data_IF_046787201161
#
_entry.id   IF_046787201161
#
_cell.length_a   1.000
_cell.length_b   1.000
_cell.length_c   1.000
_cell.angle_alpha   90.00
_cell.angle_beta   90.00
_cell.angle_gamma   90.00
#
_symmetry.space_group_name_H-M   'P 1'
#
loop_
_entity.id
_entity.type
_entity.pdbx_description
1 polymer ?
#
# COMPACT_ATOMS: atom_id res chain seq x y z
N UNK A 1 1.52 8.57 -3.00
CA UNK A 1 1.86 9.20 -1.64
C UNK A 1 1.83 10.20 -1.31
N UNK A 2 2.87 11.34 -2.64
CA UNK A 2 2.63 12.74 -2.33
C UNK A 2 1.10 13.41 -2.30
N UNK A 3 0.32 12.54 -2.63
CA UNK A 3 -0.85 13.56 -2.98
C UNK A 3 -2.00 12.93 -1.93
N UNK A 4 -1.94 11.83 -1.38
CA UNK A 4 -2.63 11.61 -0.32
C UNK A 4 -2.21 12.07 0.92
N UNK A 5 -0.64 12.56 0.85
CA UNK A 5 -0.11 13.35 2.23
C UNK A 5 -0.50 14.51 2.20
N UNK A 6 -0.71 15.32 0.49
CA UNK A 6 -1.19 16.52 0.82
C UNK A 6 -2.84 16.44 1.09
N UNK A 7 -2.87 15.40 0.79
CA UNK A 7 -4.69 15.88 0.98
C UNK A 7 -4.75 15.61 2.89
N UNK A 8 -4.45 14.62 3.68
CA UNK A 8 -4.20 14.58 5.32
C UNK A 8 -3.88 15.85 5.61
N UNK A 9 -2.57 16.43 4.88
CA UNK A 9 -2.88 17.68 5.35
C UNK A 9 -3.40 18.86 5.04
N UNK A 10 -4.17 18.84 4.19
CA UNK A 10 -4.96 19.61 3.62
C UNK A 10 -6.36 19.25 4.64
N UNK A 11 -6.64 17.99 5.33
CA UNK A 11 -7.56 17.96 6.18
C UNK A 11 -7.75 18.32 7.46
N UNK A 12 -6.09 17.84 8.16
CA UNK A 12 -5.58 18.45 9.38
C UNK A 12 -5.80 20.32 9.36
N UNK A 13 -5.55 20.73 7.72
CA UNK A 13 -5.51 22.07 8.06
C UNK A 13 -7.45 22.73 8.16
N UNK A 14 -8.11 22.17 6.86
CA UNK A 14 -9.66 22.68 6.70
C UNK A 14 -10.41 22.07 8.09
N UNK A 15 -9.92 21.11 8.63
CA UNK A 15 -11.00 20.36 9.93
C UNK A 15 -12.39 20.05 9.38
N UNK A 16 -13.18 19.96 7.96
CA UNK A 16 -14.64 20.25 8.44
C UNK A 16 -15.03 19.34 8.61
N UNK A 17 -15.86 19.27 9.32
CA UNK A 17 -17.17 18.13 9.09
C UNK A 17 -17.72 17.42 8.37
N UNK A 18 -17.88 16.07 7.88
CA UNK A 18 -18.46 15.36 7.04
C UNK A 18 -19.98 15.89 7.34
N UNK A 19 -20.24 15.98 5.55
CA UNK A 19 -22.34 16.48 5.67
C UNK A 19 -23.00 15.84 6.58
N UNK A 20 -23.85 16.64 6.98
CA UNK A 20 -24.88 15.67 8.12
C UNK A 20 -25.91 14.70 6.77
N UNK A 21 -26.34 13.76 7.40
CA UNK A 21 -26.61 12.51 6.51
C UNK A 21 -27.68 12.01 7.04
N UNK A 22 -28.82 12.35 6.97
CA UNK A 22 -30.32 11.87 7.40
C UNK A 22 -30.23 10.90 6.33
N UNK A 23 -31.55 9.52 6.51
CA UNK A 23 -31.51 8.88 7.21
C UNK A 23 -31.18 7.10 7.02
N UNK A 24 -30.04 7.00 6.44
CA UNK A 24 -28.95 6.51 6.23
C UNK A 24 -28.01 5.87 7.77
N UNK A 25 -28.18 4.49 7.87
CA UNK A 25 -27.47 4.06 9.12
C UNK A 25 -26.07 3.60 8.37
N UNK A 26 -25.24 4.46 9.19
CA UNK A 26 -24.26 4.92 8.95
C UNK A 26 -23.20 3.32 9.27
N UNK A 27 -22.22 2.66 8.89
CA UNK A 27 -21.92 1.37 8.78
C UNK A 27 -20.14 1.41 9.19
N UNK A 28 -19.84 2.02 8.16
CA UNK A 28 -18.56 2.54 9.12
C UNK A 28 -18.38 3.68 10.04
N UNK A 29 -18.12 3.43 11.28
CA UNK A 29 -17.86 4.80 12.35
C UNK A 29 -16.27 5.39 11.91
N UNK A 30 -15.16 4.45 11.52
CA UNK A 30 -14.17 4.80 11.00
C UNK A 30 -14.14 6.06 10.35
N UNK A 31 -14.72 6.12 9.25
CA UNK A 31 -15.04 7.30 8.13
C UNK A 31 -15.64 8.46 8.67
N UNK A 32 -16.19 8.81 9.99
CA UNK A 32 -17.24 9.94 10.36
C UNK A 32 -15.97 10.61 11.74
N UNK A 33 -14.68 9.85 11.88
CA UNK A 33 -13.91 10.28 12.40
C UNK A 33 -12.65 11.24 11.81
N UNK A 34 -12.83 11.15 10.34
CA UNK A 34 -12.12 11.61 9.55
C UNK A 34 -12.88 13.05 8.92
N UNK A 35 -12.21 14.21 9.05
CA UNK A 35 -12.48 15.22 8.18
C UNK A 35 -12.88 14.98 7.14
N UNK A 36 -14.15 15.79 6.42
CA UNK A 36 -14.78 15.42 5.55
C UNK A 36 -13.84 16.38 4.11
N UNK A 37 -13.08 17.02 4.07
CA UNK A 37 -12.71 17.94 3.17
C UNK A 37 -11.24 18.34 3.21
N UNK A 38 -10.65 18.25 2.32
CA UNK A 38 -10.61 17.45 0.71
C UNK A 38 -10.33 15.88 0.89
N UNK A 39 -11.77 15.38 0.46
CA UNK A 39 -11.29 14.25 0.04
C UNK A 39 -10.14 13.20 -0.16
N UNK A 40 -9.22 12.85 0.35
CA UNK A 40 -8.41 12.14 0.21
C UNK A 40 -7.87 11.23 -1.06
N UNK A 41 -9.35 10.61 -0.88
CA UNK A 41 -9.90 9.80 -1.95
C UNK A 41 -10.01 10.14 -3.35
N UNK A 42 -10.92 11.45 -3.40
CA UNK A 42 -11.14 12.30 -4.38
C UNK A 42 -9.58 13.00 -4.86
N UNK A 43 -8.91 13.25 -3.85
CA UNK A 43 -7.76 14.14 -4.57
C UNK A 43 -6.52 12.92 -5.03
N UNK A 44 -6.34 11.34 -4.86
CA UNK A 44 -5.96 10.54 -4.94
C UNK A 44 -6.28 9.92 -6.34
N UNK A 45 -7.84 9.90 -6.36
CA UNK A 45 -8.40 9.44 -7.75
C UNK A 45 -8.44 10.35 -8.94
N UNK A 46 -8.90 11.86 -8.63
CA UNK A 46 -8.35 12.80 -9.86
C UNK A 46 -6.68 12.61 -10.41
N UNK A 47 -5.49 12.82 -9.38
CA UNK A 47 -4.26 12.68 -9.38
C UNK A 47 -3.73 11.55 -10.30
N UNK A 48 -4.04 10.70 -10.07
CA UNK A 48 -4.11 9.17 -10.19
C UNK A 48 -4.39 9.74 -11.78
N UNK A 49 -5.68 9.38 -12.26
CA UNK A 49 -6.61 9.82 -13.49
C UNK A 49 -5.37 11.01 -14.15
N UNK A 50 -5.27 12.08 -13.88
CA UNK A 50 -4.68 12.96 -14.16
C UNK A 50 -3.23 12.04 -14.69
N UNK A 51 -2.17 12.01 -14.36
CA UNK A 51 -0.98 11.88 -14.21
C UNK A 51 -1.53 10.43 -15.09
N UNK A 52 -1.97 9.32 -15.28
CA UNK A 52 -2.42 8.36 -15.88
C UNK A 52 -2.69 9.13 -17.85
N UNK A 53 -3.50 9.72 -17.65
CA UNK A 53 -3.82 10.87 -18.87
C UNK A 53 -2.72 11.61 -19.43
N UNK A 54 -1.61 12.14 -18.41
CA UNK A 54 -0.95 13.27 -18.99
C UNK A 54 0.33 11.93 -19.51
N UNK A 55 0.39 10.86 -18.90
CA UNK A 55 1.50 10.37 -19.19
C UNK A 55 1.32 9.43 -20.24
N UNK A 56 -0.22 9.30 -21.12
CA UNK A 56 -0.29 8.58 -21.76
C UNK A 56 -0.90 9.07 -23.37
N UNK A 57 -0.88 10.68 -23.34
CA UNK A 57 -0.68 11.80 -24.34
C UNK A 57 -0.47 10.77 -25.55
N UNK A 58 0.62 10.15 -25.43
CA UNK A 58 1.46 9.65 -26.80
C UNK A 58 0.97 7.98 -26.89
N UNK A 59 0.36 7.51 -26.09
CA UNK A 59 -0.09 5.79 -26.23
C UNK A 59 -1.65 5.59 -25.24
N UNK A 60 -2.75 6.46 -25.52
CA UNK A 60 -3.81 6.37 -25.17
C UNK A 60 -4.96 5.01 -25.25
N UNK A 61 -4.46 4.27 -26.29
CA UNK A 61 -4.89 3.14 -26.45
C UNK A 61 -4.93 2.14 -25.11
N UNK A 62 -3.23 1.98 -24.80
CA UNK A 62 -3.39 1.00 -24.14
C UNK A 62 -3.64 1.28 -22.87
N UNK A 63 -3.86 2.90 -22.17
CA UNK A 63 -4.09 3.06 -21.49
C UNK A 63 -5.87 2.62 -21.21
N UNK A 64 -6.62 3.21 -21.99
CA UNK A 64 -8.30 2.88 -22.31
C UNK A 64 -8.38 1.35 -22.34
N UNK A 65 -7.32 0.46 -22.64
CA UNK A 65 -7.64 -0.87 -22.60
C UNK A 65 -7.69 -1.73 -20.86
N UNK A 66 -6.25 -1.00 -20.64
CA UNK A 66 -6.35 -0.73 -18.81
C UNK A 66 -7.36 -0.93 -18.10
N UNK A 67 -8.12 0.52 -18.19
CA UNK A 67 -9.13 1.06 -17.33
C UNK A 67 -10.30 -0.09 -17.95
N UNK A 68 -10.20 -0.70 -19.08
CA UNK A 68 -11.54 -1.42 -19.28
C UNK A 68 -11.05 -2.52 -18.49
N UNK A 69 -10.07 -3.45 -18.90
CA UNK A 69 -9.54 -4.65 -18.55
C UNK A 69 -9.99 -4.53 -16.76
N UNK A 70 -9.35 -3.72 -16.00
CA UNK A 70 -9.49 -3.19 -14.35
C UNK A 70 -10.88 -3.30 -14.07
N UNK A 71 -12.28 -2.41 -15.34
CA UNK A 71 -13.33 -2.61 -14.78
C UNK A 71 -14.05 -3.85 -14.87
N UNK A 72 -13.77 -4.73 -15.98
CA UNK A 72 -14.17 -5.90 -15.78
C UNK A 72 -13.67 -7.10 -15.06
N UNK A 73 -12.66 -7.07 -14.16
CA UNK A 73 -11.96 -7.50 -13.39
C UNK A 73 -12.85 -7.33 -11.92
N UNK A 74 -13.19 -5.98 -11.99
CA UNK A 74 -13.74 -5.40 -10.63
C UNK A 74 -15.33 -5.71 -10.55
N UNK A 75 -16.08 -5.97 -11.88
CA UNK A 75 -17.30 -6.24 -11.76
C UNK A 75 -17.31 -7.90 -12.01
N UNK A 76 -16.20 -8.61 -12.14
CA UNK A 76 -16.68 -9.93 -12.15
C UNK A 76 -16.25 -9.87 -10.55
N UNK A 77 -15.39 -9.49 -10.33
CA UNK A 77 -15.06 -10.15 -8.74
C UNK A 77 -15.26 -9.54 -7.77
N UNK A 78 -16.29 -8.60 -7.78
CA UNK A 78 -17.25 -7.27 -7.11
C UNK A 78 -17.94 -8.49 -6.48
N UNK A 79 -19.47 -9.67 -7.03
CA UNK A 79 -19.58 -10.43 -6.12
C UNK A 79 -19.11 -11.73 -5.20
N UNK A 80 -17.58 -11.36 -5.04
CA UNK A 80 -16.62 -12.33 -4.53
C UNK A 80 -16.06 -11.61 -3.53
N UNK A 81 -16.33 -10.44 -3.18
CA UNK A 81 -15.55 -9.42 -2.22
C UNK A 81 -16.01 -10.16 -0.47
N UNK A 82 -17.24 -10.22 -0.77
CA UNK A 82 -18.34 -10.62 0.75
C UNK A 82 -17.70 -11.36 1.25
N UNK A 83 -17.49 -12.93 0.04
CA UNK A 83 -16.65 -14.00 0.33
C UNK A 83 -14.96 -14.46 1.25
N UNK A 84 -14.34 -13.25 0.53
CA UNK A 84 -12.91 -13.14 0.60
C UNK A 84 -13.05 -12.09 1.78
N UNK A 85 -13.46 -10.69 2.53
CA UNK A 85 -13.64 -10.77 3.47
C UNK A 85 -13.94 -11.26 4.86
N UNK A 86 -14.58 -12.64 4.76
CA UNK A 86 -15.21 -13.35 5.58
C UNK A 86 -13.75 -14.20 5.43
N UNK A 87 -12.97 -14.75 4.49
CA UNK A 87 -12.23 -15.75 4.27
C UNK A 87 -10.60 -15.37 5.24
N UNK A 88 -10.66 -13.94 4.84
CA UNK A 88 -9.72 -13.16 5.62
C UNK A 88 -9.66 -13.05 6.66
N UNK A 89 -10.41 -12.59 7.67
CA UNK A 89 -10.76 -12.85 8.93
C UNK A 89 -11.10 -13.92 9.68
N UNK A 90 -11.83 -15.04 8.70
CA UNK A 90 -11.82 -16.55 9.64
C UNK A 90 -10.82 -17.64 9.51
N UNK A 91 -9.90 -17.34 8.48
CA UNK A 91 -8.66 -18.53 8.35
C UNK A 91 -7.55 -17.90 8.56
N UNK A 92 -5.99 -18.57 8.83
CA UNK A 92 -5.27 -18.32 8.82
C UNK A 92 -4.51 -18.56 7.71
N UNK A 93 -4.72 -19.66 6.95
CA UNK A 93 -4.58 -19.93 5.69
C UNK A 93 -4.48 -19.17 4.72
N UNK A 94 -5.55 -18.33 4.58
CA UNK A 94 -5.27 -16.92 3.46
C UNK A 94 -4.46 -16.13 3.12
N UNK A 95 -3.33 -15.39 3.97
CA UNK A 95 -2.47 -14.74 4.42
C UNK A 95 -1.38 -15.66 4.01
N UNK A 96 -1.14 -16.98 3.48
CA UNK A 96 -0.32 -18.09 3.57
C UNK A 96 -0.61 -18.19 1.53
N UNK A 97 -1.84 -18.49 1.26
CA UNK A 97 -2.47 -18.54 0.01
C UNK A 97 -1.70 -17.26 -0.75
N UNK A 98 -2.04 -15.92 -0.27
CA UNK A 98 -1.83 -14.45 -0.26
C UNK A 98 -0.46 -13.96 -1.07
N UNK A 99 0.78 -15.04 -0.12
CA UNK A 99 1.95 -15.03 -0.75
C UNK A 99 2.01 -16.08 -1.83
N UNK A 100 1.71 -17.66 -1.71
CA UNK A 100 2.57 -18.59 -2.11
C UNK A 100 1.65 -18.49 -4.11
N UNK A 101 0.39 -17.72 -4.09
CA UNK A 101 0.13 -18.41 -5.02
C UNK A 101 0.60 -16.48 -6.17
N UNK A 102 0.45 -15.50 -5.56
CA UNK A 102 1.37 -14.33 -6.28
C UNK A 102 2.93 -14.92 -6.44
N UNK A 103 3.84 -15.32 -5.53
CA UNK A 103 5.13 -16.26 -6.07
C UNK A 103 4.96 -17.12 -6.89
N UNK A 104 4.51 -18.21 -6.98
CA UNK A 104 4.29 -18.94 -8.07
C UNK A 104 3.87 -18.42 -9.52
N UNK A 105 2.81 -17.07 -9.45
CA UNK A 105 2.29 -16.86 -10.81
C UNK A 105 3.94 -15.73 -11.32
N UNK A 106 4.41 -15.26 -10.35
CA UNK A 106 5.42 -14.25 -10.69
C UNK A 106 7.24 -15.24 -11.62
N UNK A 107 7.12 -16.39 -10.67
CA UNK A 107 8.02 -17.58 -11.38
C UNK A 107 7.77 -18.02 -12.81
N UNK A 108 6.49 -18.45 -12.74
CA UNK A 108 5.52 -19.12 -13.83
C UNK A 108 5.70 -18.12 -14.96
N UNK A 109 4.95 -16.97 -15.26
CA UNK A 109 4.51 -16.00 -15.98
C UNK A 109 4.76 -14.25 -15.58
N UNK A 110 5.60 -13.58 -16.58
CA UNK A 110 5.41 -14.18 -17.96
C UNK A 110 6.48 -14.58 -18.51
N UNK A 111 6.13 -15.95 -19.20
CA UNK A 111 7.42 -16.82 -20.11
C UNK A 111 7.58 -15.55 -20.99
N UNK A 112 9.24 -14.95 -20.91
CA UNK A 112 10.05 -14.48 -22.59
C UNK A 112 11.05 -15.21 -22.54
N UNK A 113 11.29 -15.10 -23.93
CA UNK A 113 12.60 -16.07 -24.17
C UNK A 113 13.80 -14.99 -24.00
N UNK A 114 13.98 -13.99 -23.93
CA UNK A 114 14.14 -12.67 -23.86
C UNK A 114 13.92 -12.13 -22.45
N UNK A 115 15.14 -11.49 -21.80
CA UNK A 115 15.38 -10.99 -20.36
C UNK A 115 14.90 -9.63 -20.94
N UNK A 116 13.67 -9.11 -20.33
CA UNK A 116 12.61 -7.82 -20.24
C UNK A 116 12.53 -7.60 -18.83
N UNK A 117 12.81 -6.09 -18.50
CA UNK A 117 12.44 -5.51 -17.24
C UNK A 117 10.62 -5.57 -16.73
N UNK A 118 10.07 -6.36 -17.88
CA UNK A 118 8.51 -6.35 -17.19
C UNK A 118 8.04 -7.64 -16.41
N UNK A 119 8.56 -8.45 -16.33
CA UNK A 119 8.64 -9.29 -15.32
C UNK A 119 8.92 -9.16 -13.91
N UNK A 120 9.71 -8.31 -13.58
CA UNK A 120 10.49 -7.55 -13.05
C UNK A 120 9.45 -6.47 -11.82
N UNK A 121 8.87 -5.99 -12.68
CA UNK A 121 7.78 -4.94 -12.52
C UNK A 121 6.78 -5.62 -11.93
N UNK A 122 6.06 -6.59 -13.14
CA UNK A 122 5.17 -7.50 -12.30
C UNK A 122 5.25 -8.60 -10.92
N UNK A 123 6.34 -8.70 -10.96
CA UNK A 123 7.34 -8.93 -9.40
C UNK A 123 7.12 -8.12 -8.35
N UNK A 124 7.25 -7.06 -8.78
CA UNK A 124 7.47 -6.17 -7.60
C UNK A 124 5.69 -5.53 -7.64
N UNK A 125 5.01 -5.39 -8.22
CA UNK A 125 3.26 -5.14 -7.71
C UNK A 125 2.97 -5.82 -7.27
N UNK A 126 2.73 -7.27 -7.20
CA UNK A 126 2.57 -8.33 -6.77
C UNK A 126 2.94 -8.84 -5.26
N UNK A 127 4.27 -8.84 -5.28
CA UNK A 127 4.66 -8.88 -4.21
C UNK A 127 4.32 -7.98 -3.01
N UNK A 128 4.53 -6.16 -3.34
CA UNK A 128 3.43 -5.37 -2.77
C UNK A 128 2.53 -5.13 -2.15
N UNK A 129 1.54 -5.81 -3.26
CA UNK A 129 0.27 -6.57 -2.91
C UNK A 129 -0.22 -7.35 -1.85
N UNK A 130 0.82 -8.50 -2.27
CA UNK A 130 0.63 -9.64 -0.90
C UNK A 130 1.13 -8.98 0.51
N UNK A 131 2.40 -8.40 0.27
CA UNK A 131 2.60 -7.46 1.35
C UNK A 131 1.33 -6.90 2.25
N UNK A 132 1.15 -6.18 1.64
CA UNK A 132 -0.24 -5.33 2.15
C UNK A 132 -1.22 -6.04 2.72
N UNK A 133 -1.93 -7.23 1.92
CA UNK A 133 -2.84 -8.08 2.32
C UNK A 133 -2.23 -8.94 3.22
N UNK A 134 -1.51 -8.92 3.98
CA UNK A 134 -0.53 -10.02 4.96
C UNK A 134 -0.17 -8.67 6.41
N UNK A 135 -0.26 -7.43 5.87
CA UNK A 135 0.00 -6.49 7.02
C UNK A 135 -1.01 -6.44 7.61
N UNK A 136 -1.80 -6.24 6.85
CA UNK A 136 -3.78 -5.92 7.05
C UNK A 136 -3.76 -7.30 8.13
N UNK A 137 -4.14 -8.23 7.94
CA UNK A 137 -4.33 -9.44 8.25
C UNK A 137 -3.26 -9.23 10.01
N UNK A 138 -1.92 -9.08 10.01
CA UNK A 138 -0.86 -9.04 11.02
C UNK A 138 -1.28 -8.18 12.03
N UNK A 139 -2.23 -6.84 11.85
CA UNK A 139 -3.02 -5.82 12.24
C UNK A 139 -4.30 -6.11 12.75
N UNK A 140 -5.12 -6.65 12.24
CA UNK A 140 -6.41 -7.65 12.66
C UNK A 140 -6.18 -8.34 14.16
N UNK A 141 -5.22 -9.40 13.41
CA UNK A 141 -4.81 -10.58 14.11
C UNK A 141 -4.47 -10.29 15.76
N UNK A 142 -3.56 -9.17 15.60
CA UNK A 142 -2.43 -8.57 16.60
C UNK A 142 -3.08 -7.31 17.14
N UNK A 143 -4.13 -6.56 16.76
CA UNK A 143 -4.92 -5.66 17.08
C UNK A 143 -3.81 -4.27 17.73
N UNK A 144 -2.82 -4.33 16.64
CA UNK A 144 -1.73 -3.47 16.72
C UNK A 144 -2.29 -2.11 16.86
N UNK A 145 -3.51 -2.01 16.06
CA UNK A 145 -4.04 -0.46 15.28
C UNK A 145 -5.94 -0.41 15.87
N UNK A 146 -5.98 -0.87 16.71
CA UNK A 146 -7.37 -1.32 17.69
C UNK A 146 -7.40 0.02 18.56
N UNK A 147 -7.32 1.02 18.38
CA UNK A 147 -8.28 2.26 19.07
C UNK A 147 -9.03 2.75 18.26
N UNK A 148 -10.37 2.54 18.01
CA UNK A 148 -10.95 3.96 17.49
C UNK A 148 -10.71 4.89 18.60
N UNK A 149 -9.99 5.83 18.31
CA UNK A 149 -9.94 7.70 19.49
C UNK A 149 -11.50 7.36 20.03
N UNK A 150 -11.64 7.49 21.65
CA UNK A 150 -13.26 7.76 22.15
C UNK A 150 -13.63 9.17 21.29
N UNK A 151 -14.52 8.95 21.22
CA UNK A 151 -15.58 10.06 20.34
C UNK A 151 -15.39 11.28 21.02
N UNK A 152 -14.38 11.90 20.47
CA UNK A 152 -14.10 13.25 20.81
C UNK A 152 -15.38 14.16 20.85
N UNK A 153 -15.89 14.89 22.16
CA UNK A 153 -16.99 15.77 22.32
C UNK A 153 -16.93 16.77 21.48
N UNK A 154 -17.42 16.86 20.03
CA UNK A 154 -18.09 18.13 19.29
C UNK A 154 -17.36 18.99 19.19
N UNK A 155 -16.59 19.14 19.11
CA UNK A 155 -15.17 20.34 19.47
C UNK A 155 -15.65 21.33 18.41
N UNK A 156 -15.91 22.52 18.86
CA UNK A 156 -16.80 23.55 18.02
C UNK A 156 -15.57 24.94 17.83
N UNK A 157 -14.40 24.56 17.43
CA UNK A 157 -14.04 25.65 16.50
C UNK A 157 -12.78 25.14 15.34
N UNK A 158 -12.84 25.90 14.59
CA UNK A 158 -11.88 25.60 13.57
C UNK A 158 -10.56 25.97 13.86
N UNK A 159 -9.39 25.31 14.11
CA UNK A 159 -8.49 25.23 15.02
C UNK A 159 -7.04 26.77 14.17
N UNK A 160 -6.92 27.66 14.63
CA UNK A 160 -6.09 28.20 13.66
C UNK A 160 -4.90 27.86 12.65
N UNK A 161 -4.37 28.00 12.08
CA UNK A 161 -3.40 27.40 11.57
C UNK A 161 -2.05 27.08 11.53
N UNK A 162 -2.00 26.50 12.51
CA UNK A 162 -0.52 26.42 13.75
C UNK A 162 0.52 25.80 13.05
N UNK A 163 1.53 26.54 12.96
CA UNK A 163 2.88 26.33 12.36
C UNK A 163 2.82 24.52 13.02
N UNK A 164 2.47 23.91 14.78
CA UNK A 164 3.14 22.67 14.78
C UNK A 164 2.20 21.77 14.21
N UNK A 165 0.93 22.23 13.79
CA UNK A 165 0.52 20.89 13.04
C UNK A 165 1.35 20.90 11.55
N UNK A 166 1.42 21.16 10.61
CA UNK A 166 2.48 21.42 9.96
C UNK A 166 3.46 20.75 10.15
N UNK A 167 4.78 21.34 10.98
CA UNK A 167 5.26 20.54 11.13
C UNK A 167 5.42 19.13 12.03
N UNK A 168 4.25 18.63 12.50
CA UNK A 168 3.84 17.42 12.85
C UNK A 168 3.65 16.26 12.02
N UNK A 169 2.93 16.85 11.03
CA UNK A 169 2.82 16.25 9.54
C UNK A 169 3.96 15.92 8.85
N UNK A 170 5.06 16.90 8.53
CA UNK A 170 6.00 16.75 8.27
C UNK A 170 7.14 15.53 8.52
N UNK A 171 7.03 15.88 10.21
CA UNK A 171 7.36 14.26 10.79
C UNK A 171 6.79 13.33 10.71
N UNK A 172 6.09 13.39 10.78
CA UNK A 172 5.17 11.71 10.45
C UNK A 172 5.64 11.15 8.90
N UNK A 173 5.83 12.32 7.59
CA UNK A 173 5.90 12.36 6.22
C UNK A 173 7.44 11.05 6.63
N UNK A 174 8.44 12.34 7.06
CA UNK A 174 10.31 11.89 6.87
C UNK A 174 10.09 10.59 8.01
N UNK A 175 9.74 10.31 9.06
CA UNK A 175 9.65 9.35 9.39
C UNK A 175 9.25 7.97 8.87
N UNK A 176 7.74 8.08 8.44
CA UNK A 176 7.04 7.22 7.39
C UNK A 176 8.17 6.24 6.26
N UNK A 177 8.73 7.72 5.57
CA UNK A 177 9.55 7.06 4.70
C UNK A 177 10.67 6.64 4.87
N UNK A 178 11.48 7.64 5.72
CA UNK A 178 12.56 7.17 6.33
C UNK A 178 12.63 5.20 6.81
N UNK A 179 11.79 4.83 7.18
CA UNK A 179 11.24 3.42 7.90
C UNK A 179 11.43 2.78 6.59
N UNK A 180 10.45 3.13 5.68
CA UNK A 180 9.97 2.28 4.72
C UNK A 180 11.73 2.13 3.44
N UNK A 181 12.05 3.40 3.60
CA UNK A 181 13.40 3.14 2.71
C UNK A 181 14.36 2.36 3.30
N UNK A 182 14.57 2.50 4.50
CA UNK A 182 15.70 1.48 5.65
C UNK A 182 15.12 0.27 5.25
N UNK A 183 14.35 -0.15 5.42
CA UNK A 183 13.47 -1.68 5.77
C UNK A 183 13.49 -2.53 3.99
N UNK A 184 13.41 -1.22 3.38
CA UNK A 184 13.55 -1.87 1.55
C UNK A 184 15.41 -2.16 1.35
N UNK A 185 16.15 -1.08 2.34
CA UNK A 185 17.80 -1.74 1.72
C UNK A 185 18.35 -3.21 2.61
N UNK A 186 17.12 -3.10 3.91
CA UNK A 186 18.01 -4.53 4.60
C UNK A 186 17.17 -5.82 4.15
N UNK A 187 16.03 -5.16 3.41
CA UNK A 187 15.37 -6.74 2.93
C UNK A 187 16.06 -6.65 1.77
N UNK A 188 16.41 -6.11 0.73
CA UNK A 188 17.11 -6.39 -0.53
C UNK A 188 18.54 -7.02 0.04
N UNK A 189 19.09 -6.36 0.94
CA UNK A 189 20.79 -6.85 1.28
C UNK A 189 20.46 -7.94 2.25
N UNK A 190 19.96 -8.28 2.70
CA UNK A 190 19.48 -9.82 3.39
C UNK A 190 19.24 -10.62 2.03
N UNK A 191 17.98 -10.82 1.50
CA UNK A 191 17.66 -11.31 0.34
C UNK A 191 18.43 -11.56 -0.73
N UNK A 192 19.55 -10.72 -1.25
CA UNK A 192 20.62 -11.15 -2.10
C UNK A 192 21.67 -11.97 -1.61
N UNK A 193 21.98 -11.70 -0.19
CA UNK A 193 23.02 -11.99 0.24
C UNK A 193 22.77 -13.47 0.85
N UNK A 194 21.33 -14.17 1.52
CA UNK A 194 20.67 -15.15 1.53
C UNK A 194 21.37 -15.87 0.03
N UNK A 195 20.45 -15.46 -1.60
CA UNK A 195 20.52 -16.16 -3.01
C UNK A 195 22.08 -16.27 -3.14
N UNK A 196 22.98 -15.43 -3.20
CA UNK A 196 24.39 -15.41 -3.78
C UNK A 196 24.83 -16.49 -2.88
N UNK A 197 24.64 -16.56 -1.00
CA UNK A 197 25.27 -17.54 -0.01
C UNK A 197 24.91 -18.86 -1.00
N UNK A 198 23.62 -19.43 -0.94
CA UNK A 198 22.76 -20.21 -1.67
C UNK A 198 23.37 -20.72 -3.07
N UNK A 199 23.61 -20.17 -3.88
CA UNK A 199 23.86 -20.81 -5.41
C UNK A 199 25.26 -20.61 -5.57
N UNK A 200 26.11 -20.31 -3.95
CA UNK A 200 27.11 -20.03 -4.83
C UNK A 200 28.17 -18.93 -5.95
N UNK A 201 27.38 -18.14 -5.64
CA UNK A 201 26.99 -16.83 -6.85
C UNK A 201 28.64 -15.85 -6.40
N UNK A 202 29.28 -15.39 -7.31
CA UNK A 202 30.05 -14.54 -6.80
C UNK A 202 29.13 -13.32 -6.90
N UNK A 203 29.46 -12.24 -6.22
CA UNK A 203 28.47 -10.92 -5.81
C UNK A 203 28.40 -10.09 -6.41
N UNK A 204 29.21 -9.85 -7.45
CA UNK A 204 29.50 -8.92 -8.47
C UNK A 204 29.40 -9.29 -9.82
N UNK A 205 28.53 -10.71 -9.91
CA UNK A 205 28.23 -10.79 -11.85
C UNK A 205 26.60 -9.47 -11.71
N UNK A 206 26.72 -9.08 -12.83
CA UNK A 206 25.38 -8.42 -13.33
C UNK A 206 24.46 -9.46 -13.72
N UNK A 207 24.80 -10.64 -14.54
CA UNK A 207 24.09 -11.79 -15.36
C UNK A 207 23.58 -12.56 -14.21
N UNK A 208 24.02 -13.06 -13.22
CA UNK A 208 24.22 -13.90 -12.08
C UNK A 208 22.64 -12.79 -11.02
N UNK A 209 22.64 -11.75 -11.00
CA UNK A 209 20.95 -10.95 -10.72
C UNK A 209 20.33 -10.89 -11.50
N UNK A 210 20.60 -11.33 -12.57
CA UNK A 210 19.22 -11.63 -14.06
C UNK A 210 18.81 -13.32 -14.22
N UNK A 211 19.31 -13.57 -13.41
CA UNK A 211 18.79 -15.43 -13.18
C UNK A 211 17.29 -15.43 -12.57
N UNK A 212 16.44 -16.26 -13.38
CA UNK A 212 14.90 -16.38 -12.79
C UNK A 212 14.96 -16.51 -11.05
N UNK A 213 15.91 -17.39 -10.88
CA UNK A 213 16.07 -18.15 -9.82
C UNK A 213 16.54 -16.82 -8.45
N UNK A 214 17.07 -16.03 -9.02
CA UNK A 214 17.56 -14.69 -8.67
C UNK A 214 16.53 -13.59 -8.53
N UNK A 215 16.45 -13.27 -9.29
CA UNK A 215 15.98 -11.88 -9.32
C UNK A 215 14.67 -12.45 -8.90
N UNK A 216 13.49 -13.39 -9.32
CA UNK A 216 12.09 -13.33 -8.53
C UNK A 216 11.81 -13.37 -7.46
N UNK A 217 12.81 -14.03 -6.32
CA UNK A 217 12.62 -13.98 -4.94
C UNK A 217 13.49 -12.87 -4.08
N UNK A 218 14.34 -12.40 -4.78
CA UNK A 218 15.00 -11.24 -4.04
C UNK A 218 14.28 -9.93 -3.99
N UNK A 219 13.38 -9.40 -4.72
CA UNK A 219 12.38 -8.55 -5.46
C UNK A 219 10.91 -8.63 -4.75
N UNK A 220 10.46 -10.14 -4.73
CA UNK A 220 9.37 -10.46 -4.31
C UNK A 220 9.47 -10.50 -2.60
N UNK A 221 10.41 -11.31 -1.67
CA UNK A 221 10.49 -10.94 -0.59
C UNK A 221 10.68 -9.12 -0.11
N UNK A 222 12.02 -8.54 -0.95
CA UNK A 222 11.71 -6.83 -0.62
C UNK A 222 10.37 -6.20 -1.05
N UNK A 223 9.80 -6.60 -1.72
CA UNK A 223 8.61 -6.11 -1.72
C UNK A 223 7.73 -5.73 -1.20
N UNK A 224 7.30 -7.55 -0.45
CA UNK A 224 6.42 -7.93 0.59
C UNK A 224 7.13 -7.37 1.56
N UNK A 225 8.29 -7.32 2.04
CA UNK A 225 8.54 -6.69 2.72
C UNK A 225 8.21 -5.29 3.93
N UNK A 226 8.29 -4.20 2.41
CA UNK A 226 7.83 -2.74 2.16
C UNK A 226 6.57 -2.60 2.34
N UNK A 227 5.56 -3.66 1.90
CA UNK A 227 4.10 -3.63 1.95
C UNK A 227 3.62 -4.11 3.33
N UNK A 228 4.07 -4.85 3.94
CA UNK A 228 4.27 -5.09 5.14
C UNK A 228 4.83 -3.82 6.36
N UNK A 229 5.87 -3.44 5.96
CA UNK A 229 6.30 -2.46 6.79
C UNK A 229 5.00 -0.93 7.09
N UNK A 230 4.84 -0.40 5.67
CA UNK A 230 3.90 0.23 5.20
C UNK A 230 2.68 0.45 6.14
N UNK A 231 2.08 -0.50 6.57
CA UNK A 231 0.48 -1.03 7.00
C UNK A 231 0.91 -1.40 8.33
N UNK A 232 2.09 -1.90 8.72
CA UNK A 232 1.68 -2.61 10.42
C UNK A 232 2.94 -1.87 11.56
N UNK A 233 4.19 -1.48 10.45
CA UNK A 233 5.14 -0.70 11.65
C UNK A 233 5.19 0.76 11.71
N UNK A 234 5.21 1.45 10.33
CA UNK A 234 4.59 2.66 10.05
C UNK A 234 3.80 3.14 11.05
N UNK A 235 2.20 2.93 11.20
CA UNK A 235 1.70 3.03 12.19
C UNK A 235 1.94 3.21 13.69
N UNK A 236 2.63 1.69 13.94
CA UNK A 236 3.45 1.23 15.24
C UNK A 236 4.07 2.22 15.82
N UNK A 237 5.15 2.65 14.69
CA UNK A 237 5.71 3.77 15.12
C UNK A 237 5.39 5.31 15.19
N UNK A 238 4.22 5.98 14.80
CA UNK A 238 3.55 6.62 14.83
C UNK A 238 2.94 6.81 16.27
N UNK A 239 2.32 6.07 16.43
CA UNK A 239 1.80 5.42 17.95
C UNK A 239 2.78 5.66 19.05
N UNK A 240 3.94 4.68 18.95
CA UNK A 240 4.89 5.48 19.71
C UNK A 240 5.63 6.42 20.17
N UNK A 241 5.50 7.17 18.73
CA UNK A 241 6.36 8.78 18.86
C UNK A 241 5.12 9.31 19.92
N UNK A 242 3.93 9.53 19.62
CA UNK A 242 2.92 9.92 20.25
C UNK A 242 2.45 11.08 19.31
N UNK A 243 3.05 10.39 17.99
CA UNK A 243 2.70 11.31 16.61
C UNK A 243 1.32 10.99 16.20
N UNK A 244 0.20 9.86 16.42
CA UNK A 244 -1.13 9.79 16.84
C UNK A 244 -2.17 10.75 16.96
#
# INVERSE_FOLDING_TARGET
MLVMYIGQVAKDILKWPRPLSPPVVKLEKRVIMEYGMPSTHAMAATTISFTLLISSMDRYQDVLGGVLMTAVLIVLTYPAWTLIDCLDLASPLFPVCAIVVPFFLSYNYPMSECYSPTRADTTTILASGAGMIIGFWINHFFQLVSEPAESLPVVQNIPPLTVDILVLSLARFVVGITLTLLVRQLARTLSLQVLYSWFKVVTRNKEARQRLEIEVPYKFVTYTSVGICATTFVPMLHRFLGLL
#
